data_IF_439765153641
#
_entry.id   IF_439765153641
#
_cell.length_a   1.000
_cell.length_b   1.000
_cell.length_c   1.000
_cell.angle_alpha   90.00
_cell.angle_beta   90.00
_cell.angle_gamma   90.00
#
_symmetry.space_group_name_H-M   'P 1'
#
loop_
_entity.id
_entity.type
_entity.pdbx_description
1 polymer ?
#
# COMPACT_ATOMS: atom_id res chain seq x y z
N UNK A 1 21.81 7.37 -27.39
CA UNK A 1 22.23 8.50 -26.26
C UNK A 1 20.61 8.14 -25.82
N UNK A 2 20.44 7.81 -24.71
CA UNK A 2 19.47 7.97 -24.15
C UNK A 2 18.50 8.97 -22.87
N UNK A 3 17.44 9.82 -23.50
CA UNK A 3 17.05 10.49 -22.64
C UNK A 3 15.57 10.10 -22.29
N UNK A 4 15.23 10.44 -20.97
CA UNK A 4 14.01 10.05 -19.95
C UNK A 4 13.37 11.68 -19.91
N UNK A 5 12.66 11.96 -19.92
CA UNK A 5 11.64 13.37 -19.44
C UNK A 5 10.65 12.70 -18.73
N UNK A 6 10.39 13.22 -17.42
CA UNK A 6 9.56 13.11 -15.95
C UNK A 6 9.44 15.01 -15.55
N UNK A 7 7.72 14.42 -15.24
CA UNK A 7 7.35 16.03 -14.72
C UNK A 7 7.37 16.12 -12.93
N UNK A 8 7.90 17.08 -12.87
CA UNK A 8 7.59 17.11 -10.85
C UNK A 8 6.46 17.35 -10.60
N UNK A 9 6.32 15.97 -9.87
CA UNK A 9 4.74 16.11 -8.75
C UNK A 9 5.33 17.03 -7.67
N UNK A 10 6.01 16.66 -7.30
CA UNK A 10 6.01 17.81 -5.60
C UNK A 10 7.11 17.83 -5.26
N UNK A 11 7.82 18.63 -4.21
CA UNK A 11 9.18 18.64 -3.64
C UNK A 11 9.04 18.08 -2.50
N UNK A 12 9.95 16.72 -2.12
CA UNK A 12 9.38 16.42 -0.42
C UNK A 12 10.44 17.32 0.33
N UNK A 13 9.63 16.91 1.98
CA UNK A 13 10.39 17.38 2.89
C UNK A 13 11.56 16.99 3.00
N UNK A 14 12.22 16.17 2.42
CA UNK A 14 13.73 15.49 2.90
C UNK A 14 14.12 14.51 1.84
N UNK A 15 15.26 13.97 1.60
CA UNK A 15 15.35 12.77 1.21
C UNK A 15 15.59 11.43 2.24
N UNK A 16 16.12 10.72 1.98
CA UNK A 16 16.33 9.13 3.15
C UNK A 16 16.15 9.59 4.30
N UNK A 17 17.59 10.32 4.28
CA UNK A 17 17.87 11.75 5.83
C UNK A 17 17.77 12.99 5.84
N UNK A 18 17.21 13.53 6.86
CA UNK A 18 17.13 14.65 7.05
C UNK A 18 17.82 16.02 6.26
N UNK A 19 18.82 15.61 6.00
CA UNK A 19 20.01 16.61 5.76
C UNK A 19 19.81 16.84 3.92
N UNK A 20 18.92 15.94 3.31
CA UNK A 20 18.82 15.29 1.57
C UNK A 20 17.59 16.23 1.07
N UNK A 21 17.63 16.44 -0.15
CA UNK A 21 16.95 17.01 -0.48
C UNK A 21 16.17 16.10 -1.91
N UNK A 22 15.06 16.22 -1.46
CA UNK A 22 13.91 14.97 -2.84
C UNK A 22 13.08 15.46 -3.06
N UNK A 23 12.96 14.73 -4.11
CA UNK A 23 11.43 15.50 -4.93
C UNK A 23 10.81 14.17 -6.22
N UNK A 24 9.63 13.65 -5.72
CA UNK A 24 8.58 13.17 -6.78
C UNK A 24 8.49 13.24 -7.97
N UNK A 25 8.81 12.49 -8.99
CA UNK A 25 8.34 12.85 -10.39
C UNK A 25 7.93 11.71 -10.78
N UNK A 26 7.37 11.80 -12.30
CA UNK A 26 6.32 11.14 -12.91
C UNK A 26 6.66 11.38 -13.95
N UNK A 27 6.43 10.20 -15.09
CA UNK A 27 5.89 10.00 -16.56
C UNK A 27 4.81 10.88 -16.82
N UNK A 28 4.59 11.30 -18.14
CA UNK A 28 3.58 12.65 -18.17
C UNK A 28 2.65 11.28 -18.36
N UNK A 29 2.84 10.02 -18.40
CA UNK A 29 1.44 9.00 -18.64
C UNK A 29 1.78 7.95 -17.70
N UNK A 30 1.45 7.91 -16.29
CA UNK A 30 1.98 6.67 -15.30
C UNK A 30 1.38 5.17 -15.59
N UNK A 31 2.31 4.34 -15.89
CA UNK A 31 2.11 2.98 -15.66
C UNK A 31 0.75 2.98 -14.59
N UNK A 32 -0.17 1.97 -15.18
CA UNK A 32 -1.45 2.10 -14.51
C UNK A 32 -1.05 0.70 -13.62
N UNK A 33 -0.95 1.00 -12.15
CA UNK A 33 -0.71 0.04 -11.71
C UNK A 33 0.35 -0.03 -10.41
N UNK A 34 0.86 1.25 -11.32
CA UNK A 34 2.65 1.23 -10.19
C UNK A 34 2.07 2.36 -9.16
N UNK A 35 3.14 2.91 -8.58
CA UNK A 35 3.04 3.61 -7.31
C UNK A 35 2.91 4.72 -8.07
N UNK A 36 3.61 5.61 -9.18
CA UNK A 36 3.25 7.04 -9.95
C UNK A 36 1.75 6.96 -10.24
N UNK A 37 0.84 5.70 -10.19
CA UNK A 37 -0.65 6.16 -10.24
C UNK A 37 -1.60 6.40 -9.28
N UNK A 38 -1.02 6.81 -8.27
CA UNK A 38 -1.80 6.71 -6.40
C UNK A 38 -2.46 7.78 -6.20
N UNK A 39 -3.71 7.38 -5.94
CA UNK A 39 -4.92 8.45 -5.31
C UNK A 39 -4.49 8.30 -4.02
N UNK A 40 -3.75 9.61 -3.20
CA UNK A 40 -3.88 9.62 -1.87
C UNK A 40 -5.68 10.17 -1.18
N UNK A 41 -6.09 9.39 -0.38
CA UNK A 41 -7.48 9.49 0.13
C UNK A 41 -7.41 10.03 1.20
N UNK A 42 -6.12 10.05 2.19
CA UNK A 42 -6.16 10.67 3.60
C UNK A 42 -4.61 10.97 4.32
N UNK A 43 -5.12 11.25 4.78
CA UNK A 43 -3.08 11.54 5.47
C UNK A 43 -2.45 13.01 5.41
N UNK A 44 -0.87 13.46 5.83
CA UNK A 44 -0.35 13.93 5.18
C UNK A 44 0.19 14.10 4.15
N UNK A 45 1.11 14.63 3.92
CA UNK A 45 2.41 14.34 2.62
C UNK A 45 2.96 13.23 2.74
N UNK A 46 3.64 12.44 1.76
CA UNK A 46 4.15 11.91 1.60
C UNK A 46 5.83 11.82 1.95
N UNK A 47 6.47 11.38 2.86
CA UNK A 47 8.19 11.63 2.24
C UNK A 47 8.55 10.85 1.19
N UNK A 48 10.08 10.78 1.04
CA UNK A 48 10.47 9.96 0.16
C UNK A 48 10.78 8.31 0.91
N UNK A 49 10.64 7.88 2.25
CA UNK A 49 10.80 6.91 2.75
C UNK A 49 9.04 6.02 2.76
N UNK A 50 7.96 6.57 2.62
CA UNK A 50 7.10 6.77 2.45
C UNK A 50 6.88 5.98 0.90
N UNK A 51 7.58 6.78 0.04
CA UNK A 51 7.31 6.58 -1.33
C UNK A 51 7.79 5.35 -1.54
N UNK A 52 8.92 4.80 -1.21
CA UNK A 52 10.21 3.60 -1.11
C UNK A 52 9.57 2.56 -0.95
N UNK A 53 9.00 2.79 0.25
CA UNK A 53 8.68 1.58 1.20
C UNK A 53 7.15 1.09 0.76
N UNK A 54 6.56 2.02 0.26
CA UNK A 54 5.32 2.19 -0.44
C UNK A 54 5.37 1.64 -1.84
N UNK A 55 6.42 1.40 -2.42
CA UNK A 55 6.79 1.19 -3.75
C UNK A 55 6.75 -0.19 -3.59
N UNK A 56 8.17 -0.44 -2.55
CA UNK A 56 8.40 -1.86 -2.32
C UNK A 56 6.87 -2.94 -2.02
N UNK A 57 6.34 -2.48 -0.74
CA UNK A 57 4.93 -2.74 -0.54
C UNK A 57 4.05 -3.63 -1.63
N UNK A 58 4.02 -2.68 -2.47
CA UNK A 58 2.74 -2.28 -3.59
C UNK A 58 3.49 -3.46 -4.95
N UNK A 59 4.40 -3.22 -5.06
CA UNK A 59 5.01 -4.42 -6.02
C UNK A 59 5.01 -5.91 -5.46
N UNK A 60 5.44 -5.68 -4.28
CA UNK A 60 5.65 -7.22 -3.74
C UNK A 60 4.18 -8.25 -3.19
N UNK A 61 2.38 -7.26 -3.39
CA UNK A 61 1.49 -7.74 -2.54
C UNK A 61 1.12 -8.48 -4.19
N UNK A 62 1.44 -7.18 -5.42
CA UNK A 62 0.97 -7.55 -6.36
C UNK A 62 1.26 -8.86 -7.26
N UNK A 63 2.58 -9.12 -6.87
CA UNK A 63 2.78 -10.49 -7.20
C UNK A 63 2.21 -11.78 -7.26
N UNK A 64 1.06 -11.83 -5.80
CA UNK A 64 0.17 -12.71 -5.50
C UNK A 64 -1.25 -12.42 -6.31
N UNK A 65 -1.12 -11.93 -7.81
CA UNK A 65 -2.38 -11.75 -8.32
C UNK A 65 -3.21 -13.06 -8.54
N UNK A 66 -3.62 -14.51 -8.32
CA UNK A 66 -4.44 -15.10 -8.27
C UNK A 66 -5.05 -15.50 -6.82
N UNK A 67 -4.88 -14.94 -5.81
CA UNK A 67 -5.49 -15.29 -4.43
C UNK A 67 -5.09 -13.70 -3.87
N UNK A 68 -5.88 -13.31 -2.34
CA UNK A 68 -6.49 -12.44 -1.54
C UNK A 68 -4.90 -12.44 -0.92
N UNK A 69 -3.99 -11.25 -1.09
CA UNK A 69 -3.01 -11.06 -0.53
C UNK A 69 -2.28 -9.29 0.57
N UNK A 70 -1.29 -9.80 2.01
CA UNK A 70 -1.29 -8.56 2.10
C UNK A 70 0.12 -8.56 2.59
N UNK A 71 0.56 -7.48 2.47
CA UNK A 71 2.32 -7.74 2.76
C UNK A 71 2.64 -6.46 3.22
N UNK A 72 3.04 -6.43 4.42
CA UNK A 72 3.64 -5.29 5.28
C UNK A 72 5.54 -5.47 5.05
N UNK A 73 5.70 -3.70 5.08
CA UNK A 73 7.04 -3.18 4.66
C UNK A 73 7.27 -2.75 6.05
N UNK A 74 8.69 -3.05 6.35
CA UNK A 74 9.34 -1.97 7.05
C UNK A 74 10.52 -1.80 6.55
N UNK A 75 11.05 -0.68 6.36
CA UNK A 75 12.93 -0.41 5.47
C UNK A 75 13.07 -0.60 4.30
N UNK A 76 11.97 -0.74 3.40
CA UNK A 76 11.81 -1.75 1.82
C UNK A 76 12.11 -2.99 1.75
N UNK A 77 11.94 -3.44 3.17
CA UNK A 77 11.76 -5.20 3.12
C UNK A 77 10.82 -5.61 3.82
N UNK A 78 10.04 -6.74 3.29
CA UNK A 78 8.83 -7.41 3.79
C UNK A 78 9.40 -7.83 5.46
N UNK A 79 8.55 -7.48 6.50
CA UNK A 79 8.42 -8.11 7.41
C UNK A 79 7.45 -9.39 7.55
N UNK A 80 6.24 -8.92 7.09
CA UNK A 80 4.97 -10.10 7.19
C UNK A 80 4.17 -10.29 5.77
N UNK A 81 3.98 -11.28 5.27
CA UNK A 81 3.72 -11.49 3.89
C UNK A 81 2.63 -12.50 4.47
N UNK A 82 1.38 -12.60 3.99
CA UNK A 82 0.59 -13.70 4.07
C UNK A 82 -0.89 -13.63 2.72
N UNK A 83 -0.87 -14.56 2.30
CA UNK A 83 -1.83 -14.94 1.62
C UNK A 83 -3.44 -15.90 2.15
N UNK A 84 -4.66 -15.47 1.41
CA UNK A 84 -5.82 -16.31 2.58
C UNK A 84 -7.47 -15.62 1.65
N UNK A 85 -8.57 -15.49 2.25
CA UNK A 85 -9.64 -15.90 1.10
C UNK A 85 -9.99 -14.17 1.97
N UNK A 86 -10.06 -13.56 2.88
CA UNK A 86 -10.39 -12.44 3.09
C UNK A 86 -9.05 -11.40 2.95
N UNK A 87 -9.54 -9.76 2.88
CA UNK A 87 -8.70 -9.10 3.76
C UNK A 87 -8.20 -9.03 5.22
N UNK A 88 -9.43 -9.38 5.90
CA UNK A 88 -8.59 -9.36 7.36
C UNK A 88 -7.91 -10.07 7.73
N UNK A 89 -8.17 -11.89 7.50
CA UNK A 89 -7.52 -12.49 7.88
C UNK A 89 -6.39 -12.55 7.32
N UNK A 90 -5.70 -11.89 5.78
CA UNK A 90 -4.64 -12.20 5.20
C UNK A 90 -3.40 -10.72 6.07
N UNK A 91 -3.99 -10.01 6.79
CA UNK A 91 -3.52 -9.03 7.41
C UNK A 91 -2.90 -9.44 8.63
N UNK A 92 -4.38 -10.18 9.29
CA UNK A 92 -3.85 -10.51 10.38
C UNK A 92 -2.54 -12.04 10.38
N UNK A 93 -2.72 -12.98 9.42
CA UNK A 93 -1.53 -13.81 9.24
C UNK A 93 -0.82 -12.44 8.91
N UNK A 94 -0.11 -11.36 8.44
CA UNK A 94 1.13 -11.14 8.11
C UNK A 94 1.33 -10.53 9.30
N UNK A 95 -0.05 -9.57 9.86
CA UNK A 95 1.02 -9.29 11.30
C UNK A 95 1.31 -10.02 12.11
N UNK A 96 0.76 -10.81 12.46
CA UNK A 96 1.47 -12.52 13.24
C UNK A 96 2.68 -12.24 12.99
N UNK A 97 3.15 -12.58 11.87
CA UNK A 97 4.36 -12.92 11.25
C UNK A 97 5.72 -12.50 12.60
N UNK A 98 6.14 -11.13 12.10
CA UNK A 98 6.44 -10.30 12.97
C UNK A 98 5.86 -8.64 13.75
N UNK A 99 4.85 -8.40 14.75
CA UNK A 99 4.16 -7.47 14.91
C UNK A 99 5.19 -6.50 15.26
N UNK A 100 6.06 -6.67 16.05
CA UNK A 100 7.16 -5.60 16.53
C UNK A 100 7.75 -4.97 15.40
N UNK A 101 8.31 -5.43 14.20
CA UNK A 101 8.85 -5.32 13.10
C UNK A 101 7.64 -4.12 12.28
N UNK A 102 6.38 -4.77 12.05
CA UNK A 102 4.97 -4.14 11.09
C UNK A 102 4.80 -2.65 12.31
N UNK A 103 5.50 -2.28 13.56
CA UNK A 103 5.26 -1.36 14.17
C UNK A 103 5.54 -0.06 12.90
N UNK A 104 4.29 0.88 12.61
CA UNK A 104 5.00 1.51 11.90
C UNK A 104 5.28 1.51 10.58
N UNK A 105 5.16 0.32 10.01
CA UNK A 105 5.15 -0.31 8.65
C UNK A 105 4.56 0.13 7.79
N UNK A 106 4.20 0.29 6.50
CA UNK A 106 3.64 0.44 5.03
C UNK A 106 3.03 -1.00 5.13
N UNK A 107 1.36 -0.92 4.93
CA UNK A 107 0.73 -2.53 4.80
C UNK A 107 -0.18 -2.10 3.58
N UNK A 108 0.20 -3.42 2.48
CA UNK A 108 -0.32 -3.41 1.00
C UNK A 108 -1.41 -4.70 1.21
N UNK A 109 -2.30 -4.26 0.08
CA UNK A 109 -3.24 -5.16 -0.22
C UNK A 109 -3.24 -5.16 -1.70
N UNK A 110 -3.72 -6.29 -2.36
CA UNK A 110 -4.25 -6.76 -3.62
C UNK A 110 -5.45 -6.66 -3.75
N UNK A 111 -6.19 -6.91 -2.58
CA UNK A 111 -7.62 -6.62 -2.61
C UNK A 111 -7.93 -5.56 -2.10
N UNK A 112 -9.42 -5.19 -2.10
CA UNK A 112 -10.81 -3.99 -1.84
C UNK A 112 -10.13 -4.30 0.34
N UNK A 113 -10.10 -2.90 1.05
CA UNK A 113 -9.99 -3.17 2.29
C UNK A 113 -11.76 -2.55 2.38
N UNK A 114 -12.06 -3.88 3.49
CA UNK A 114 -13.51 -3.45 4.17
C UNK A 114 -13.50 -3.15 5.25
N UNK A 115 -14.50 -2.97 5.82
CA UNK A 115 -15.11 -2.35 7.35
C UNK A 115 -14.21 -3.21 7.95
N UNK A 116 -14.23 -4.89 8.10
CA UNK A 116 -13.56 -5.76 9.16
C UNK A 116 -11.93 -6.23 9.01
N UNK A 117 -11.73 -5.37 7.57
CA UNK A 117 -9.59 -5.30 7.54
C UNK A 117 -9.29 -3.98 8.50
N UNK A 118 -10.50 -2.87 8.47
CA UNK A 118 -9.84 -1.64 8.51
C UNK A 118 -10.14 -1.92 10.06
N UNK A 119 -11.12 -2.40 10.82
CA UNK A 119 -11.21 -2.26 12.09
C UNK A 119 -10.01 -3.30 12.84
N UNK A 120 -9.38 -4.50 12.28
CA UNK A 120 -8.46 -5.08 12.41
C UNK A 120 -7.06 -4.29 12.00
N UNK A 121 -6.79 -3.16 11.32
CA UNK A 121 -5.96 -2.75 11.34
C UNK A 121 -5.88 -1.55 12.18
N UNK A 122 -7.02 -1.29 12.42
CA UNK A 122 -6.71 0.06 13.49
C UNK A 122 -6.37 0.17 14.39
N UNK A 123 -6.19 -0.96 15.36
CA UNK A 123 -5.89 -1.27 16.78
C UNK A 123 -4.01 -1.22 16.40
N UNK A 124 -3.36 -0.95 14.98
CA UNK A 124 -2.21 -0.89 14.86
C UNK A 124 -1.43 0.22 14.79
N UNK A 125 -0.69 0.98 14.53
CA UNK A 125 0.36 2.11 14.40
C UNK A 125 0.56 1.74 12.60
N UNK A 126 0.59 2.13 12.07
CA UNK A 126 0.87 2.13 10.32
C UNK A 126 0.93 3.65 9.85
N UNK A 127 2.00 3.77 9.12
CA UNK A 127 2.27 5.31 8.54
C UNK A 127 1.76 5.16 6.76
N UNK A 128 1.37 3.95 6.35
CA UNK A 128 0.75 4.09 4.91
C UNK A 128 -0.28 2.89 4.70
N UNK A 129 -1.19 2.90 4.34
CA UNK A 129 -2.55 1.49 3.94
C UNK A 129 -2.54 1.80 2.38
N UNK A 130 -2.56 0.56 1.54
CA UNK A 130 -2.54 0.27 -0.15
C UNK A 130 -3.25 -0.41 -0.19
N UNK A 131 -3.99 -0.36 -1.01
CA UNK A 131 -5.06 -1.03 -1.67
C UNK A 131 -5.28 -0.62 -3.02
N UNK A 132 -5.95 -1.99 -3.96
CA UNK A 132 -7.08 -1.43 -5.20
C UNK A 132 -8.21 -0.25 -5.25
N UNK A 133 -8.94 -0.74 -3.76
CA UNK A 133 -9.90 -0.29 -3.46
C UNK A 133 -10.31 0.47 -1.87
N UNK A 134 -10.84 1.41 -1.08
CA UNK A 134 -10.91 1.24 0.50
C UNK A 134 -12.52 1.49 -0.06
N UNK A 135 -13.26 0.29 0.83
CA UNK A 135 -14.71 0.99 0.95
C UNK A 135 -15.02 2.78 2.16
N UNK A 136 -16.14 3.02 1.76
CA UNK A 136 -16.55 3.82 2.88
C UNK A 136 -16.52 3.59 4.07
N UNK A 137 -16.36 2.32 4.31
CA UNK A 137 -16.96 2.29 6.00
C UNK A 137 -15.53 2.11 6.54
N UNK A 138 -14.51 1.64 5.59
CA UNK A 138 -13.12 0.94 5.80
C UNK A 138 -12.21 2.78 6.27
N UNK A 139 -12.90 3.44 5.18
CA UNK A 139 -12.66 5.36 5.18
C UNK A 139 -12.96 5.97 6.35
N UNK A 140 -14.41 5.27 6.69
CA UNK A 140 -14.82 6.23 7.95
C UNK A 140 -13.81 5.71 9.49
N UNK A 141 -13.41 4.43 9.51
CA UNK A 141 -12.54 4.06 10.36
C UNK A 141 -11.09 4.63 10.59
N UNK A 142 -10.97 4.55 9.18
CA UNK A 142 -9.27 4.74 9.27
C UNK A 142 -9.49 6.98 9.40
N UNK A 143 -10.32 7.52 9.26
CA UNK A 143 -10.53 8.91 9.43
C UNK A 143 -10.15 9.38 10.61
N UNK A 144 -10.36 8.42 12.20
CA UNK A 144 -10.09 8.06 13.27
C UNK A 144 -8.36 8.90 13.82
N UNK A 145 -7.51 8.42 12.35
CA UNK A 145 -6.38 8.45 12.37
C UNK A 145 -6.06 9.80 11.74
N UNK A 146 -6.08 10.75 11.79
CA UNK A 146 -5.93 11.77 10.49
C UNK A 146 -4.30 12.00 9.75
N UNK A 147 -3.48 11.45 10.68
CA UNK A 147 -1.59 11.58 10.16
C UNK A 147 -1.59 9.85 9.52
N UNK A 148 -2.66 8.86 9.05
CA UNK A 148 -2.75 7.45 8.72
C UNK A 148 -2.81 7.97 6.76
N UNK A 149 -1.56 7.49 6.60
CA UNK A 149 -2.07 7.99 4.75
C UNK A 149 -2.60 6.54 3.89
N UNK A 150 -3.52 6.98 3.55
CA UNK A 150 -4.26 5.74 2.43
C UNK A 150 -4.31 6.33 1.30
N UNK A 151 -3.76 5.19 0.66
CA UNK A 151 -3.37 5.35 -0.97
C UNK A 151 -4.03 3.96 -1.94
N UNK A 152 -4.66 4.64 -2.80
CA UNK A 152 -5.83 3.89 -3.59
C UNK A 152 -4.39 4.09 -5.00
N UNK A 153 -4.49 2.37 -5.10
CA UNK A 153 -3.87 2.32 -6.82
C UNK A 153 -4.57 1.30 -7.60
N UNK A 154 -5.22 1.57 -8.76
CA UNK A 154 -5.75 1.05 -9.47
C UNK A 154 -5.29 -0.23 -10.19
N UNK A 155 -5.45 -1.64 -10.10
CA UNK A 155 -4.79 -2.73 -10.70
C UNK A 155 -4.60 -2.39 -11.96
N UNK A 156 -3.89 -2.61 -12.82
CA UNK A 156 -3.88 -2.58 -14.29
C UNK A 156 -4.71 -3.85 -14.49
N UNK A 157 -5.01 -3.90 -15.92
CA UNK A 157 -5.57 -4.66 -16.39
C UNK A 157 -5.15 -6.56 -16.67
N UNK A 158 -5.44 -6.97 -16.08
CA UNK A 158 -4.96 -8.62 -16.00
C UNK A 158 -4.02 -8.77 -14.13
N UNK A 159 -4.03 -7.51 -13.70
CA UNK A 159 -3.66 -7.70 -12.27
C UNK A 159 -4.51 -8.01 -11.16
N UNK A 160 -5.83 -8.00 -11.61
CA UNK A 160 -7.00 -8.31 -10.76
C UNK A 160 -7.32 -9.16 -10.36
N UNK A 161 -7.50 -9.07 -8.37
CA UNK A 161 -7.51 -10.45 -7.68
C UNK A 161 -9.33 -9.91 -7.95
N UNK A 162 -9.93 -11.52 -8.48
CA UNK A 162 -11.14 -11.20 -8.69
C UNK A 162 -11.78 -12.55 -7.26
N UNK A 163 -12.82 -11.79 -6.53
CA UNK A 163 -13.29 -12.77 -5.18
C UNK A 163 -14.14 -14.12 -5.74
N UNK A 164 -14.29 -14.15 -7.12
CA UNK A 164 -14.55 -15.51 -7.94
C UNK A 164 -13.87 -16.39 -7.74
N UNK A 165 -12.17 -16.42 -7.43
CA UNK A 165 -11.18 -17.64 -7.53
C UNK A 165 -11.41 -17.93 -5.97
N UNK A 166 -11.63 -17.68 -4.89
CA UNK A 166 -11.53 -17.60 -3.45
C UNK A 166 -12.90 -19.64 -3.42
N UNK A 167 -13.79 -18.96 -4.13
CA UNK A 167 -14.63 -20.30 -3.69
C UNK A 167 -14.27 -21.77 -4.62
N UNK A 168 -13.45 -21.75 -5.42
CA UNK A 168 -13.43 -23.17 -6.22
C UNK A 168 -11.82 -23.89 -5.85
N UNK A 169 -11.58 -23.29 -4.20
CA UNK A 169 -10.47 -24.48 -3.47
C UNK A 169 -10.95 -24.63 -3.12
N UNK A 170 -12.42 -25.21 -2.65
CA UNK A 170 -12.57 -25.83 -1.17
C UNK A 170 -13.24 -27.13 -1.68
#
# INVERSE_FOLDING_TARGET
HLQLAFDKVETLRYGENPHQQAAFYKEATPLAGSIASYQQLQGKELSYNNIADADAAWECVKTFANQPACVIVKHANPCGVAVGSSAEEVYRKAFKTDPTSAFGGIIAFNVTIDESAAQAIAGQFAEVIIAPEITPAARAIFAAKPNLRVLQIKLGAGETVTAAHAADAA
#
